data_IF_051576458542
#
_entry.id   IF_051576458542
#
_cell.length_a   1.000
_cell.length_b   1.000
_cell.length_c   1.000
_cell.angle_alpha   90.00
_cell.angle_beta   90.00
_cell.angle_gamma   90.00
#
_symmetry.space_group_name_H-M   'P 1'
#
loop_
_entity.id
_entity.type
_entity.pdbx_description
1 polymer ?
#
# COMPACT_ATOMS: atom_id res chain seq x y z
N UNK A 1 11.90 11.74 -3.70
CA UNK A 1 11.42 12.45 -4.63
C UNK A 1 11.85 12.30 -6.17
N UNK A 2 10.99 11.56 -7.16
CA UNK A 2 11.44 10.59 -7.91
C UNK A 2 11.14 11.39 -9.64
N UNK A 3 12.13 11.26 -10.65
CA UNK A 3 12.46 11.71 -11.81
C UNK A 3 11.95 10.43 -12.56
N UNK A 4 10.95 10.76 -13.23
CA UNK A 4 10.57 9.47 -14.09
C UNK A 4 10.58 9.75 -16.06
N UNK A 5 11.04 9.09 -16.33
CA UNK A 5 11.53 9.46 -18.03
C UNK A 5 11.39 8.49 -19.28
N UNK A 6 11.08 8.70 -20.04
CA UNK A 6 10.67 7.75 -21.23
C UNK A 6 12.20 7.76 -21.83
N UNK A 7 12.14 6.56 -22.16
CA UNK A 7 13.65 6.25 -22.88
C UNK A 7 13.63 4.32 -23.90
N UNK A 8 14.34 4.47 -25.17
CA UNK A 8 14.79 3.21 -25.13
C UNK A 8 15.71 2.49 -24.92
N UNK A 9 16.56 3.20 -23.94
CA UNK A 9 17.91 3.00 -23.63
C UNK A 9 17.96 1.57 -22.53
N UNK A 10 18.48 0.55 -22.68
CA UNK A 10 18.60 -0.44 -21.66
C UNK A 10 19.19 0.63 -20.15
N UNK A 11 18.73 -0.17 -19.18
CA UNK A 11 19.49 0.10 -17.57
C UNK A 11 20.69 0.85 -17.74
N UNK A 12 21.50 -0.33 -18.03
CA UNK A 12 23.35 -0.05 -18.07
C UNK A 12 23.61 1.02 -18.92
N UNK A 13 22.84 1.08 -20.08
CA UNK A 13 23.09 2.16 -20.81
C UNK A 13 22.57 3.29 -20.25
N UNK A 14 21.72 3.95 -19.44
CA UNK A 14 21.17 4.74 -18.73
C UNK A 14 22.33 5.51 -17.90
N UNK A 15 22.42 4.24 -17.22
CA UNK A 15 23.21 4.38 -15.86
C UNK A 15 25.26 4.86 -16.33
N UNK A 16 25.31 4.46 -17.43
CA UNK A 16 26.70 4.98 -18.05
C UNK A 16 26.47 6.39 -18.69
N UNK A 17 25.53 6.92 -19.25
CA UNK A 17 25.16 7.90 -19.91
C UNK A 17 25.21 8.68 -18.57
N UNK A 18 24.61 8.74 -17.33
CA UNK A 18 24.90 9.42 -16.00
C UNK A 18 26.20 9.31 -15.83
N UNK A 19 27.37 8.43 -15.98
CA UNK A 19 28.60 8.68 -15.45
C UNK A 19 28.45 7.97 -14.44
N UNK A 20 27.48 6.54 -14.58
CA UNK A 20 27.69 6.04 -13.13
C UNK A 20 28.43 4.53 -12.66
N UNK A 21 28.84 3.93 -12.15
CA UNK A 21 29.19 2.51 -11.86
C UNK A 21 28.33 1.62 -11.54
N UNK A 22 27.55 0.92 -12.51
CA UNK A 22 26.69 -0.14 -12.22
C UNK A 22 27.14 -0.68 -10.70
N UNK A 23 26.82 -1.11 -9.91
CA UNK A 23 27.19 -1.60 -8.96
C UNK A 23 26.47 -3.20 -8.34
N UNK A 24 24.92 -3.22 -8.57
CA UNK A 24 24.15 -3.96 -7.74
C UNK A 24 22.48 -4.50 -8.89
N UNK A 25 22.74 -5.52 -9.81
CA UNK A 25 20.81 -5.90 -10.59
C UNK A 25 20.78 -6.85 -9.88
N UNK A 26 19.20 -6.33 -9.38
CA UNK A 26 18.23 -7.00 -8.85
C UNK A 26 17.32 -7.35 -9.83
N UNK A 27 16.71 -8.31 -9.98
CA UNK A 27 15.37 -9.16 -10.57
C UNK A 27 14.49 -9.34 -10.07
N UNK A 28 13.29 -8.28 -9.61
CA UNK A 28 12.16 -9.04 -9.25
C UNK A 28 10.95 -8.65 -10.39
N UNK A 29 10.04 -9.77 -10.60
CA UNK A 29 9.26 -10.20 -11.63
C UNK A 29 8.71 -8.93 -12.06
N UNK A 30 8.87 -7.78 -11.90
CA UNK A 30 7.90 -6.59 -12.50
C UNK A 30 8.94 -5.32 -12.33
N UNK A 31 10.09 -5.15 -12.14
CA UNK A 31 11.45 -4.38 -11.71
C UNK A 31 12.47 -4.86 -11.79
N UNK A 32 13.18 -3.76 -12.85
CA UNK A 32 14.65 -4.01 -13.39
C UNK A 32 15.62 -2.54 -12.55
N UNK A 33 16.20 -2.95 -11.39
CA UNK A 33 16.93 -1.89 -10.60
C UNK A 33 18.51 -1.97 -10.71
N UNK A 34 19.65 -0.76 -10.42
CA UNK A 34 20.45 -0.53 -10.30
C UNK A 34 20.95 0.55 -9.27
N UNK A 35 22.10 0.97 -8.25
CA UNK A 35 22.26 1.67 -7.95
C UNK A 35 23.73 2.49 -8.76
N UNK A 36 23.71 3.57 -8.91
CA UNK A 36 24.29 4.69 -9.30
C UNK A 36 24.94 5.62 -8.47
N UNK A 37 26.31 6.06 -8.66
CA UNK A 37 27.19 7.29 -7.87
C UNK A 37 26.79 8.31 -9.05
N UNK A 38 26.24 9.37 -8.72
CA UNK A 38 26.09 10.45 -9.78
C UNK A 38 26.84 11.56 -8.94
N UNK A 39 28.41 12.38 -9.13
CA UNK A 39 28.67 13.72 -8.09
C UNK A 39 28.46 13.01 -7.01
N UNK A 40 29.31 12.08 -6.30
CA UNK A 40 29.09 11.38 -4.85
C UNK A 40 27.69 10.86 -4.32
N UNK A 41 26.61 10.81 -5.31
CA UNK A 41 25.73 10.64 -4.44
C UNK A 41 24.75 9.37 -4.86
N UNK A 42 24.89 8.50 -3.97
CA UNK A 42 24.43 7.26 -4.44
C UNK A 42 22.78 7.23 -4.94
N UNK A 43 22.39 6.75 -6.09
CA UNK A 43 20.85 6.87 -6.52
C UNK A 43 20.53 5.59 -7.14
N UNK A 44 18.75 5.54 -6.54
CA UNK A 44 18.33 4.14 -7.36
C UNK A 44 18.02 4.99 -8.68
N UNK A 45 18.11 3.54 -10.07
CA UNK A 45 17.68 4.05 -11.25
C UNK A 45 16.87 2.09 -11.45
N UNK A 46 15.53 2.98 -11.58
CA UNK A 46 14.90 1.08 -11.60
C UNK A 46 14.13 1.35 -12.94
N UNK A 47 13.63 0.80 -13.44
CA UNK A 47 12.70 0.39 -14.94
C UNK A 47 11.83 -0.39 -14.38
N UNK A 48 10.71 0.01 -14.67
CA UNK A 48 9.22 -1.19 -14.21
C UNK A 48 8.91 -1.27 -15.65
N UNK A 49 9.01 -3.01 -15.42
CA UNK A 49 8.26 -4.49 -16.34
C UNK A 49 6.56 -4.16 -16.84
N UNK A 50 5.67 -3.37 -16.26
CA UNK A 50 4.31 -3.48 -16.03
C UNK A 50 3.82 -2.95 -17.27
N UNK A 51 4.05 -3.49 -18.59
CA UNK A 51 3.10 -3.44 -19.43
C UNK A 51 3.73 -3.99 -20.77
N UNK A 52 2.98 -5.12 -21.49
CA UNK A 52 3.42 -5.69 -22.24
C UNK A 52 2.55 -4.85 -23.28
N UNK A 53 3.64 -5.45 -24.88
CA UNK A 53 4.90 -4.46 -25.42
C UNK A 53 3.53 -3.31 -26.28
N UNK A 54 3.61 -1.66 -25.46
CA UNK A 54 3.89 -0.72 -26.68
C UNK A 54 5.01 0.12 -26.88
N UNK A 55 5.71 -0.44 -27.67
CA UNK A 55 7.08 0.38 -28.04
C UNK A 55 7.68 0.92 -26.70
N UNK A 56 9.23 -0.01 -26.85
CA UNK A 56 10.01 0.64 -25.70
C UNK A 56 10.28 1.43 -24.83
N UNK A 57 9.10 1.67 -23.71
CA UNK A 57 9.61 2.87 -22.91
C UNK A 57 9.76 2.55 -21.79
N UNK A 58 11.00 2.70 -21.10
CA UNK A 58 11.43 2.34 -19.67
C UNK A 58 11.07 3.99 -19.28
N UNK A 59 10.37 3.66 -18.34
CA UNK A 59 10.09 4.53 -17.40
C UNK A 59 11.17 4.52 -15.92
N UNK A 60 12.26 5.66 -15.85
CA UNK A 60 13.51 5.70 -15.36
C UNK A 60 13.28 6.27 -13.76
N UNK A 61 13.19 5.57 -12.90
CA UNK A 61 12.94 6.70 -11.33
C UNK A 61 14.22 6.72 -10.96
N UNK A 62 14.99 7.93 -10.34
CA UNK A 62 15.77 8.12 -9.33
C UNK A 62 15.61 8.79 -8.06
N UNK A 63 16.02 7.94 -7.30
CA UNK A 63 15.46 7.72 -5.67
C UNK A 63 16.78 7.83 -5.24
N UNK A 64 17.20 8.85 -4.34
CA UNK A 64 17.79 8.44 -3.70
C UNK A 64 16.82 8.07 -2.33
N UNK A 65 17.27 6.96 -1.25
CA UNK A 65 16.40 6.93 -0.21
C UNK A 65 15.06 7.35 0.41
N UNK A 66 13.91 7.06 -0.02
CA UNK A 66 12.56 7.76 0.67
C UNK A 66 12.98 8.88 2.03
N UNK A 67 13.84 8.71 2.82
CA UNK A 67 14.11 9.56 3.71
C UNK A 67 15.03 10.91 3.39
N UNK A 68 15.99 10.66 2.01
CA UNK A 68 16.80 11.76 2.06
C UNK A 68 16.48 12.50 0.48
N UNK A 69 16.05 13.19 0.57
CA UNK A 69 15.22 13.82 -1.12
C UNK A 69 16.83 14.22 -1.64
N UNK A 70 16.76 13.76 -3.24
CA UNK A 70 18.15 14.65 -3.94
C UNK A 70 17.96 16.23 -3.73
N UNK A 71 19.65 16.78 -3.27
CA UNK A 71 19.55 17.91 -3.57
C UNK A 71 18.88 18.59 -4.84
N UNK A 72 18.34 19.95 -4.70
CA UNK A 72 17.82 20.53 -5.70
C UNK A 72 18.64 20.57 -6.62
N UNK A 73 19.72 21.45 -6.67
CA UNK A 73 20.94 21.53 -7.53
C UNK A 73 21.25 20.12 -8.26
N UNK A 74 21.16 19.06 -7.75
CA UNK A 74 21.69 18.02 -8.36
C UNK A 74 20.04 17.36 -8.77
N UNK A 75 19.18 17.30 -8.93
CA UNK A 75 18.21 17.21 -9.40
C UNK A 75 18.07 17.92 -10.65
N UNK A 76 18.42 19.31 -10.34
CA UNK A 76 18.47 19.95 -11.79
C UNK A 76 19.41 19.53 -12.94
N UNK A 77 21.01 19.43 -12.22
CA UNK A 77 21.65 18.72 -12.88
C UNK A 77 21.23 16.75 -13.62
N UNK A 78 20.78 16.90 -13.17
CA UNK A 78 20.19 15.58 -13.82
C UNK A 78 19.27 15.61 -14.94
N UNK A 79 18.34 16.45 -14.75
CA UNK A 79 17.23 16.68 -15.28
C UNK A 79 17.67 17.09 -16.52
N UNK A 80 18.64 18.40 -16.73
CA UNK A 80 19.46 18.60 -17.58
C UNK A 80 20.22 17.98 -18.74
N UNK A 81 20.96 17.10 -17.77
CA UNK A 81 21.45 16.06 -18.48
C UNK A 81 20.92 15.08 -19.25
N UNK A 82 19.97 14.95 -18.96
CA UNK A 82 18.80 13.60 -19.16
C UNK A 82 18.03 14.33 -20.64
N UNK A 83 17.76 15.93 -19.98
CA UNK A 83 16.99 16.04 -21.22
C UNK A 83 17.95 16.87 -22.47
N UNK A 84 19.39 16.80 -22.65
CA UNK A 84 20.21 16.82 -23.27
C UNK A 84 20.09 15.60 -24.07
N UNK A 85 20.41 14.48 -23.79
CA UNK A 85 20.24 13.08 -24.24
C UNK A 85 19.38 12.43 -25.14
N UNK A 86 17.76 13.80 -25.20
CA UNK A 86 16.60 13.24 -25.80
C UNK A 86 15.91 12.54 -25.16
N UNK A 87 15.76 12.96 -23.75
CA UNK A 87 15.09 11.87 -23.19
C UNK A 87 14.17 13.06 -22.25
N UNK A 88 12.49 13.03 -22.59
CA UNK A 88 11.61 13.73 -22.32
C UNK A 88 11.50 13.23 -20.98
N UNK A 89 11.09 13.93 -19.90
CA UNK A 89 11.02 13.81 -18.17
C UNK A 89 9.63 13.76 -18.74
N UNK A 90 9.21 12.68 -18.32
CA UNK A 90 7.31 12.27 -17.81
C UNK A 90 6.73 13.16 -16.67
N UNK A 91 7.63 13.90 -16.24
CA UNK A 91 7.33 14.33 -15.12
C UNK A 91 8.44 14.87 -13.67
N UNK A 92 8.22 15.86 -13.29
CA UNK A 92 9.27 16.70 -12.23
C UNK A 92 8.30 16.72 -11.16
N UNK A 93 8.37 15.63 -9.91
CA UNK A 93 7.16 16.16 -8.79
C UNK A 93 8.20 15.87 -7.50
N UNK A 94 8.41 16.79 -6.82
CA UNK A 94 8.11 16.42 -5.40
C UNK A 94 6.82 15.68 -4.64
N UNK A 95 6.81 14.67 -4.12
CA UNK A 95 5.80 14.51 -3.27
C UNK A 95 5.50 15.15 -2.08
N UNK A 96 5.18 16.05 -2.82
CA UNK A 96 4.21 17.28 -1.72
C UNK A 96 3.06 16.67 -2.03
N UNK A 97 2.65 15.85 -1.29
CA UNK A 97 0.96 15.69 -0.89
C UNK A 97 0.09 16.79 -0.60
N UNK A 98 -0.19 17.14 -1.76
CA UNK A 98 -1.17 17.73 -1.77
C UNK A 98 -3.08 17.53 -1.32
N UNK A 99 -3.23 17.19 -0.44
CA UNK A 99 -4.50 17.18 -0.03
C UNK A 99 -5.77 17.66 -1.04
N UNK A 100 -6.22 17.08 -1.66
CA UNK A 100 -6.97 17.25 -2.96
C UNK A 100 -6.54 17.25 -3.99
N UNK A 101 -4.79 16.79 -4.67
CA UNK A 101 -4.41 16.97 -6.08
C UNK A 101 -5.22 15.68 -6.80
N UNK A 102 -6.09 15.70 -7.47
CA UNK A 102 -6.99 14.41 -8.37
C UNK A 102 -5.24 14.08 -9.43
N UNK A 103 -4.84 13.01 -8.50
CA UNK A 103 -4.18 11.92 -10.04
C UNK A 103 -4.92 11.85 -11.00
N UNK A 104 -4.33 11.77 -12.24
CA UNK A 104 -5.33 11.40 -13.21
C UNK A 104 -5.45 10.09 -13.07
N UNK A 105 -6.41 10.02 -12.55
CA UNK A 105 -7.57 8.52 -12.52
C UNK A 105 -7.89 8.71 -14.28
N UNK A 106 -7.56 7.38 -15.18
CA UNK A 106 -8.45 7.43 -16.49
C UNK A 106 -9.46 7.04 -15.55
N UNK A 107 -10.62 8.23 -16.03
CA UNK A 107 -11.86 8.07 -16.32
C UNK A 107 -12.30 6.54 -17.36
N UNK A 108 -13.04 5.77 -16.69
CA UNK A 108 -13.32 4.38 -17.56
C UNK A 108 -14.76 4.05 -17.93
N UNK A 109 -15.23 4.33 -18.59
CA UNK A 109 -16.99 3.46 -18.87
C UNK A 109 -16.64 2.00 -18.90
N UNK A 110 -17.81 1.13 -18.00
CA UNK A 110 -17.88 0.06 -17.69
C UNK A 110 -18.46 -0.59 -19.06
N UNK A 111 -18.08 -1.46 -19.86
CA UNK A 111 -19.04 -2.12 -20.74
C UNK A 111 -19.41 -3.02 -20.42
N UNK A 112 -19.58 -3.66 -19.40
CA UNK A 112 -20.33 -4.73 -18.63
C UNK A 112 -19.74 -4.90 -17.31
N UNK A 113 -20.29 -5.85 -16.34
CA UNK A 113 -20.51 -6.38 -15.15
C UNK A 113 -20.67 -7.62 -15.25
N UNK A 114 -20.20 -8.37 -14.56
CA UNK A 114 -20.56 -9.58 -13.94
C UNK A 114 -20.54 -9.86 -12.48
N UNK A 115 -22.18 -10.17 -11.69
CA UNK A 115 -21.53 -9.95 -10.19
C UNK A 115 -22.06 -11.62 -10.16
N UNK A 116 -21.09 -12.34 -8.91
CA UNK A 116 -21.17 -13.38 -8.99
C UNK A 116 -21.83 -13.90 -7.14
N UNK A 117 -22.50 -12.65 -6.47
CA UNK A 117 -22.95 -12.45 -4.96
C UNK A 117 -24.49 -12.50 -5.39
N UNK A 118 -24.94 -13.61 -4.77
CA UNK A 118 -26.90 -13.59 -4.91
C UNK A 118 -27.58 -11.63 -4.69
N UNK A 119 -26.83 -11.15 -3.46
CA UNK A 119 -27.47 -9.83 -3.80
C UNK A 119 -27.39 -9.14 -4.79
N UNK A 120 -26.34 -9.39 -5.48
CA UNK A 120 -26.01 -8.19 -6.59
C UNK A 120 -26.39 -9.15 -8.02
N UNK A 121 -27.01 -9.98 -7.97
CA UNK A 121 -26.80 -11.18 -9.37
C UNK A 121 -27.77 -10.30 -10.27
N UNK A 122 -28.13 -9.45 -10.05
CA UNK A 122 -29.32 -8.67 -10.96
C UNK A 122 -28.52 -7.18 -11.91
N UNK A 123 -27.42 -6.89 -10.78
CA UNK A 123 -27.04 -5.64 -11.16
C UNK A 123 -26.38 -5.54 -12.67
N UNK A 124 -26.49 -4.61 -13.11
CA UNK A 124 -25.41 -4.04 -14.60
C UNK A 124 -25.15 -3.03 -14.51
N UNK A 125 -24.49 -2.58 -14.21
CA UNK A 125 -23.24 -1.73 -14.27
C UNK A 125 -22.94 -1.31 -15.54
N UNK A 126 -23.25 -1.67 -16.98
CA UNK A 126 -22.90 -1.81 -18.19
C UNK A 126 -23.38 -0.04 -18.46
N UNK A 127 -22.02 0.72 -18.87
CA UNK A 127 -22.39 2.38 -19.49
C UNK A 127 -22.20 3.53 -18.38
N UNK A 128 -21.85 2.17 -17.14
CA UNK A 128 -21.30 3.20 -15.96
C UNK A 128 -19.93 3.71 -16.01
N UNK A 129 -19.77 5.02 -15.30
CA UNK A 129 -18.51 5.55 -15.71
C UNK A 129 -17.67 5.50 -13.63
N UNK A 130 -16.60 4.52 -13.82
CA UNK A 130 -15.57 5.07 -12.78
C UNK A 130 -15.01 6.33 -12.56
N UNK A 131 -15.10 6.85 -11.77
CA UNK A 131 -14.55 7.89 -11.03
C UNK A 131 -14.00 8.12 -10.55
N UNK A 132 -13.71 7.29 -9.39
CA UNK A 132 -12.95 7.23 -8.78
C UNK A 132 -12.23 5.72 -7.51
N UNK A 133 -11.34 5.11 -7.57
CA UNK A 133 -10.96 4.01 -6.92
C UNK A 133 -10.32 4.50 -5.65
N UNK A 134 -10.98 4.77 -4.37
CA UNK A 134 -10.52 5.10 -2.64
C UNK A 134 -10.46 4.12 -2.54
N UNK A 135 -9.38 4.22 -1.11
CA UNK A 135 -9.33 3.42 -0.01
C UNK A 135 -10.15 4.21 1.04
N UNK A 136 -10.87 3.54 2.31
CA UNK A 136 -10.60 4.36 3.80
C UNK A 136 -10.45 2.72 4.77
N UNK A 137 -9.36 2.99 5.35
CA UNK A 137 -9.13 2.01 5.86
C UNK A 137 -8.88 1.03 4.94
N UNK A 138 -9.25 -0.73 5.68
CA UNK A 138 -9.32 -1.30 5.04
C UNK A 138 -10.11 -1.70 3.84
N UNK A 139 -11.59 -0.89 3.75
CA UNK A 139 -12.24 -0.84 2.85
C UNK A 139 -11.41 -0.26 1.19
N UNK A 140 -12.35 -0.98 0.45
CA UNK A 140 -12.04 -0.54 -1.38
C UNK A 140 -13.03 0.37 -1.82
N UNK A 141 -13.44 1.40 -1.90
CA UNK A 141 -14.55 2.40 -2.40
C UNK A 141 -14.52 2.03 -4.20
N UNK A 142 -14.92 1.97 -4.81
CA UNK A 142 -15.25 1.98 -6.52
C UNK A 142 -16.37 3.19 -6.68
N UNK A 143 -16.06 4.47 -6.97
CA UNK A 143 -17.35 5.37 -7.07
C UNK A 143 -17.61 5.50 -8.52
N UNK A 144 -18.60 5.59 -9.09
CA UNK A 144 -19.56 5.07 -10.06
C UNK A 144 -20.58 5.92 -10.36
N UNK A 145 -20.32 6.84 -11.82
CA UNK A 145 -22.09 7.49 -12.26
C UNK A 145 -22.31 7.28 -13.31
N UNK A 146 -23.54 7.35 -13.93
CA UNK A 146 -24.21 7.29 -14.78
C UNK A 146 -25.26 8.69 -14.56
N UNK A 147 -25.15 9.34 -15.82
CA UNK A 147 -26.28 10.43 -15.53
C UNK A 147 -26.12 10.99 -14.19
N UNK A 148 -27.39 11.23 -13.75
CA UNK A 148 -27.31 12.07 -11.87
C UNK A 148 -26.97 10.71 -11.08
N UNK A 149 -27.64 10.05 -11.48
CA UNK A 149 -26.94 8.85 -10.30
C UNK A 149 -25.72 8.50 -9.86
N UNK A 150 -25.23 8.08 -8.57
CA UNK A 150 -23.94 7.63 -8.24
C UNK A 150 -24.10 6.38 -7.11
N UNK A 151 -23.72 5.98 -7.38
CA UNK A 151 -23.04 4.59 -6.92
C UNK A 151 -21.76 4.56 -6.25
N UNK A 152 -21.14 3.33 -4.67
CA UNK A 152 -20.27 3.17 -4.24
C UNK A 152 -19.98 1.73 -4.69
N UNK A 153 -19.60 0.79 -5.08
CA UNK A 153 -19.19 -0.07 -5.41
C UNK A 153 -17.86 -0.41 -3.96
N UNK A 154 -18.56 -0.73 -2.92
CA UNK A 154 -17.78 -1.20 -2.07
C UNK A 154 -17.04 -2.35 -1.89
N UNK A 155 -15.70 -2.79 -1.84
CA UNK A 155 -15.50 -4.19 -0.97
C UNK A 155 -14.32 -4.53 0.33
N UNK A 156 -14.10 -5.59 0.78
CA UNK A 156 -13.07 -5.69 1.59
C UNK A 156 -12.77 -6.90 1.94
N UNK A 157 -11.27 -6.99 1.20
CA UNK A 157 -10.58 -8.02 1.21
C UNK A 157 -10.59 -9.25 2.25
N UNK A 158 -10.24 -8.65 3.65
CA UNK A 158 -10.24 -9.45 4.42
C UNK A 158 -9.14 -10.44 4.43
N UNK A 159 -8.60 -11.51 4.68
CA UNK A 159 -7.45 -12.30 4.58
C UNK A 159 -6.59 -12.77 2.96
N UNK A 160 -7.50 -13.11 2.61
CA UNK A 160 -7.04 -13.76 0.71
C UNK A 160 -7.71 -13.02 -0.40
N UNK A 161 -9.03 -12.33 -0.38
CA UNK A 161 -9.50 -12.05 -1.37
C UNK A 161 -8.32 -10.88 -2.13
N UNK A 162 -8.59 -10.49 -3.34
CA UNK A 162 -7.66 -9.21 -4.43
C UNK A 162 -8.98 -9.41 -5.52
N UNK A 163 -8.22 -7.82 -5.52
CA UNK A 163 -8.85 -7.50 -7.32
C UNK A 163 -7.49 -7.91 -8.51
N UNK A 164 -7.96 -8.03 -9.50
CA UNK A 164 -6.78 -8.61 -10.46
C UNK A 164 -6.88 -7.85 -11.94
N UNK A 165 -6.45 -7.43 -12.38
CA UNK A 165 -6.93 -6.18 -13.67
C UNK A 165 -6.07 -7.32 -14.75
N UNK A 166 -6.78 -7.84 -15.61
CA UNK A 166 -6.72 -8.49 -17.16
C UNK A 166 -6.56 -7.32 -18.24
N UNK A 167 -5.72 -7.98 -19.41
CA UNK A 167 -6.35 -7.55 -20.57
C UNK A 167 -7.83 -7.84 -21.72
N UNK A 168 -8.58 -7.35 -22.25
CA UNK A 168 -9.67 -7.93 -22.29
C UNK A 168 -9.43 -9.11 -23.19
N UNK A 169 -10.18 -10.08 -23.40
CA UNK A 169 -9.93 -11.44 -23.53
C UNK A 169 -8.87 -12.89 -24.09
N UNK A 170 -8.06 -11.75 -22.47
CA UNK A 170 -7.12 -12.83 -22.13
C UNK A 170 -7.69 -13.54 -20.70
N UNK A 171 -7.50 -14.91 -21.01
CA UNK A 171 -7.46 -15.94 -19.22
C UNK A 171 -7.23 -15.59 -18.59
N UNK A 172 -8.30 -15.97 -17.23
CA UNK A 172 -8.19 -15.05 -15.90
C UNK A 172 -6.89 -16.04 -15.22
N UNK A 173 -6.29 -15.62 -14.59
CA UNK A 173 -5.55 -16.41 -14.10
C UNK A 173 -5.14 -16.02 -11.86
N UNK A 174 -6.23 -15.81 -11.53
CA UNK A 174 -5.93 -15.39 -10.42
C UNK A 174 -6.89 -16.37 -9.37
N UNK A 175 -7.15 -17.08 -9.99
CA UNK A 175 -7.35 -18.49 -9.15
C UNK A 175 -9.12 -19.49 -9.73
N UNK A 176 -9.47 -20.52 -8.83
CA UNK A 176 -10.19 -20.89 -9.22
C UNK A 176 -11.75 -20.38 -9.69
N UNK A 177 -12.43 -20.12 -10.54
CA UNK A 177 -13.57 -19.74 -11.15
C UNK A 177 -14.68 -19.37 -10.12
N UNK A 178 -15.10 -20.11 -9.26
CA UNK A 178 -16.01 -20.38 -8.21
C UNK A 178 -15.67 -19.26 -7.21
N UNK A 179 -14.20 -18.87 -6.83
CA UNK A 179 -14.23 -17.85 -6.17
C UNK A 179 -13.89 -16.19 -6.72
N UNK A 180 -14.42 -16.28 -7.71
CA UNK A 180 -14.75 -14.65 -8.47
C UNK A 180 -16.15 -14.70 -7.60
N UNK A 181 -16.05 -12.96 -7.43
CA UNK A 181 -17.42 -12.83 -6.63
C UNK A 181 -17.87 -11.24 -7.86
N UNK A 182 -16.98 -10.76 -8.66
CA UNK A 182 -17.18 -9.75 -9.36
C UNK A 182 -16.59 -9.82 -10.60
N UNK A 183 -16.59 -9.16 -11.98
CA UNK A 183 -15.91 -8.99 -12.43
C UNK A 183 -16.25 -7.42 -13.47
N UNK A 184 -15.49 -6.45 -13.64
CA UNK A 184 -15.76 -5.16 -14.11
C UNK A 184 -15.34 -5.14 -15.48
N UNK A 185 -16.23 -4.75 -16.86
CA UNK A 185 -15.26 -4.49 -17.74
C UNK A 185 -14.99 -3.25 -18.59
N UNK A 186 -14.14 -3.08 -19.12
CA UNK A 186 -14.13 -1.78 -20.00
C UNK A 186 -13.76 -2.26 -21.53
N UNK A 187 -13.55 -1.39 -22.18
CA UNK A 187 -12.72 -1.37 -23.31
C UNK A 187 -11.80 -2.31 -23.96
N UNK A 188 -10.59 -2.05 -22.96
CA UNK A 188 -9.33 -2.34 -22.87
C UNK A 188 -8.94 -3.21 -21.88
N UNK A 189 -10.00 -3.44 -20.67
CA UNK A 189 -9.50 -4.38 -19.18
C UNK A 189 -10.49 -4.90 -18.43
N UNK A 190 -10.20 -6.05 -18.01
CA UNK A 190 -11.56 -6.60 -16.99
C UNK A 190 -11.00 -6.37 -15.56
N UNK A 191 -11.65 -5.84 -14.60
CA UNK A 191 -10.96 -6.18 -13.06
C UNK A 191 -12.11 -7.55 -12.84
N UNK A 192 -11.32 -8.11 -12.18
CA UNK A 192 -11.80 -9.51 -11.64
C UNK A 192 -11.81 -9.33 -9.76
N UNK A 193 -12.69 -9.38 -9.10
CA UNK A 193 -12.48 -9.41 -7.62
C UNK A 193 -12.52 -11.12 -7.25
N UNK A 194 -11.76 -11.48 -6.97
CA UNK A 194 -11.75 -13.08 -6.33
C UNK A 194 -11.86 -12.83 -4.20
N UNK A 195 -12.94 -13.74 -3.88
CA UNK A 195 -12.93 -13.96 -2.31
C UNK A 195 -12.91 -12.62 -1.79
N UNK A 196 -14.03 -11.93 -2.43
CA UNK A 196 -14.36 -10.52 -2.32
C UNK A 196 -15.62 -11.40 -1.03
N UNK A 197 -14.85 -10.99 0.41
CA UNK A 197 -15.95 -11.59 1.29
C UNK A 197 -17.06 -10.32 1.81
N UNK A 198 -16.69 -9.29 1.65
CA UNK A 198 -18.14 -8.30 1.49
C UNK A 198 -18.30 -7.43 0.52
N UNK A 199 -18.81 -7.17 -0.49
CA UNK A 199 -18.93 -6.79 -1.74
C UNK A 199 -20.30 -5.96 -1.21
N UNK A 200 -21.02 -5.06 -1.72
CA UNK A 200 -21.74 -3.91 -0.87
C UNK A 200 -21.93 -3.00 -2.41
N UNK A 201 -23.14 -2.52 -3.28
CA UNK A 201 -23.14 -1.41 -3.94
C UNK A 201 -24.60 -0.67 -3.63
N UNK A 202 -23.97 0.41 -3.00
CA UNK A 202 -25.02 1.40 -2.61
C UNK A 202 -25.15 3.33 -3.06
N UNK A 203 -26.19 3.81 -3.06
CA UNK A 203 -26.25 5.14 -3.90
C UNK A 203 -24.63 5.59 -2.82
N UNK A 204 -23.88 6.65 -3.55
CA UNK A 204 -22.64 7.43 -2.96
C UNK A 204 -23.20 7.95 -1.74
N UNK A 205 -24.20 8.89 -1.52
CA UNK A 205 -24.32 9.08 -0.55
C UNK A 205 -25.01 8.80 0.93
N UNK A 206 -24.96 7.43 0.74
CA UNK A 206 -25.22 6.44 2.04
C UNK A 206 -23.96 5.44 2.25
N UNK A 207 -22.63 5.95 1.31
CA UNK A 207 -21.27 5.61 1.65
C UNK A 207 -20.94 5.42 3.13
N UNK A 208 -21.53 6.20 4.22
CA UNK A 208 -21.53 6.49 5.14
C UNK A 208 -21.63 5.37 6.39
N UNK A 209 -22.53 4.61 5.66
CA UNK A 209 -23.21 3.59 6.29
C UNK A 209 -22.20 1.81 6.01
N UNK A 210 -21.67 2.56 5.39
CA UNK A 210 -20.43 1.39 5.22
C UNK A 210 -19.19 1.57 6.03
N UNK A 211 -18.65 2.85 5.61
CA UNK A 211 -17.76 3.22 6.64
C UNK A 211 -17.08 4.22 7.33
N UNK A 212 -18.35 5.07 7.87
CA UNK A 212 -18.74 5.83 8.82
C UNK A 212 -18.38 5.85 9.75
N UNK A 213 -18.39 4.63 10.58
CA UNK A 213 -18.39 3.98 12.27
C UNK A 213 -16.53 4.30 12.16
N UNK A 214 -15.10 4.30 10.67
CA UNK A 214 -14.26 3.78 11.27
C UNK A 214 -13.88 5.25 11.88
N UNK A 215 -12.85 5.03 12.31
CA UNK A 215 -11.85 6.01 13.09
C UNK A 215 -10.79 6.80 12.04
N UNK A 216 -10.16 7.97 12.34
CA UNK A 216 -9.42 8.91 11.31
C UNK A 216 -8.40 7.59 10.69
N UNK A 217 -8.33 7.49 9.61
CA UNK A 217 -7.52 6.75 8.33
C UNK A 217 -5.80 7.10 8.21
N UNK A 218 -5.51 6.03 8.74
CA UNK A 218 -3.70 6.53 8.66
C UNK A 218 -3.14 7.18 7.37
N UNK A 219 -3.89 6.87 6.39
CA UNK A 219 -3.41 6.92 5.18
C UNK A 219 -4.27 8.18 4.19
N UNK A 220 -5.48 8.39 5.37
CA UNK A 220 -6.41 8.99 4.22
C UNK A 220 -6.41 10.78 4.53
N UNK A 221 -7.59 11.00 3.95
CA UNK A 221 -7.28 12.78 4.23
C UNK A 221 -7.61 13.48 5.24
N UNK A 222 -8.60 12.40 6.27
CA UNK A 222 -8.88 12.94 7.28
C UNK A 222 -7.83 12.32 8.77
N UNK A 223 -6.53 11.87 8.53
CA UNK A 223 -6.19 11.57 9.43
C UNK A 223 -5.78 12.55 10.64
N UNK A 224 -5.91 12.41 11.52
CA UNK A 224 -6.00 13.03 12.95
C UNK A 224 -5.15 11.65 13.93
N UNK A 225 -3.66 12.46 14.14
CA UNK A 225 -3.69 12.07 15.12
C UNK A 225 -3.70 12.00 16.64
N UNK A 226 -4.32 13.38 17.05
CA UNK A 226 -4.91 13.57 18.06
C UNK A 226 -5.90 12.65 18.87
N UNK A 227 -7.28 12.82 17.27
CA UNK A 227 -8.59 12.33 17.39
C UNK A 227 -8.14 10.45 17.35
N UNK A 228 -7.02 9.66 16.63
CA UNK A 228 -6.80 8.48 17.26
C UNK A 228 -6.27 8.53 18.56
N UNK A 229 -5.78 9.11 19.29
CA UNK A 229 -5.11 8.46 20.61
C UNK A 229 -6.31 8.67 21.42
N UNK A 230 -7.24 10.20 21.45
CA UNK A 230 -8.07 10.23 22.02
C UNK A 230 -8.77 8.95 22.17
N UNK A 231 -9.35 8.42 20.96
CA UNK A 231 -10.04 7.17 20.84
C UNK A 231 -9.35 6.22 21.66
N UNK A 232 -8.32 6.06 21.44
CA UNK A 232 -7.33 5.09 21.58
C UNK A 232 -7.52 4.74 23.64
N UNK A 233 -7.59 6.15 24.06
CA UNK A 233 -7.33 6.40 25.53
C UNK A 233 -8.67 6.19 26.05
N UNK A 234 -9.78 6.35 25.12
CA UNK A 234 -11.39 6.27 25.79
C UNK A 234 -11.14 4.97 26.41
N UNK A 235 -10.67 3.86 25.98
CA UNK A 235 -11.10 2.62 26.51
C UNK A 235 -9.48 1.92 27.54
N UNK A 236 -9.62 2.56 28.83
CA UNK A 236 -8.03 2.50 29.14
C UNK A 236 -7.46 1.26 30.14
N UNK A 237 -8.70 -0.11 30.48
CA UNK A 237 -8.45 -1.10 30.58
C UNK A 237 -8.72 -2.03 29.53
N UNK A 238 -8.67 -1.74 28.26
CA UNK A 238 -8.49 -2.76 26.54
C UNK A 238 -6.73 -3.01 26.62
N UNK A 239 -6.92 -4.12 26.21
CA UNK A 239 -5.26 -4.59 26.12
C UNK A 239 -4.97 -3.53 24.38
N UNK A 240 -3.58 -3.17 24.51
CA UNK A 240 -3.25 -2.03 23.54
C UNK A 240 -3.74 -2.74 22.41
N UNK A 241 -2.75 -3.92 22.12
CA UNK A 241 -3.16 -4.60 20.95
C UNK A 241 -4.09 -4.97 20.25
N UNK A 242 -5.23 -5.20 21.34
CA UNK A 242 -6.88 -4.90 20.36
C UNK A 242 -7.44 -4.00 20.28
N UNK A 243 -6.29 -2.69 21.32
CA UNK A 243 -7.60 -1.31 21.06
C UNK A 243 -6.67 -1.01 19.36
N UNK A 244 -5.26 -1.12 19.06
CA UNK A 244 -5.18 -0.64 18.16
C UNK A 244 -5.44 -1.91 16.61
N UNK A 245 -6.31 -3.05 17.09
CA UNK A 245 -7.05 -3.76 15.92
C UNK A 245 -8.63 -3.34 15.75
N UNK A 246 -9.12 -2.23 16.60
CA UNK A 246 -10.42 -1.43 16.75
C UNK A 246 -10.49 -0.47 15.79
N UNK A 247 -10.77 -0.90 14.12
CA UNK A 247 -11.26 0.23 13.31
C UNK A 247 -11.56 1.38 13.58
N UNK A 248 -12.36 1.50 14.67
CA UNK A 248 -13.27 2.94 15.68
C UNK A 248 -11.82 3.56 15.96
N UNK A 249 -11.42 3.33 16.71
CA UNK A 249 -9.95 4.06 16.92
C UNK A 249 -9.43 4.40 15.87
N UNK A 250 -8.85 3.92 14.93
CA UNK A 250 -7.84 4.60 13.96
C UNK A 250 -8.10 3.14 12.62
N UNK A 251 -8.14 3.75 11.74
CA UNK A 251 -8.22 3.14 10.84
C UNK A 251 -7.52 2.17 9.62
N UNK A 252 -7.19 1.24 9.41
CA UNK A 252 -6.15 0.90 8.31
C UNK A 252 -5.25 -0.27 9.01
N UNK A 253 -4.64 -0.25 10.51
CA UNK A 253 -4.11 -1.14 11.46
C UNK A 253 -4.58 -2.72 11.23
N UNK A 254 -3.50 -3.37 10.57
CA UNK A 254 -4.10 -4.67 10.27
C UNK A 254 -2.74 -5.79 11.60
N UNK A 255 -2.75 -6.90 11.93
CA UNK A 255 -1.98 -7.73 12.61
C UNK A 255 -0.52 -7.85 12.31
N UNK A 256 -0.35 -7.63 11.22
CA UNK A 256 1.15 -7.20 11.19
C UNK A 256 1.81 -6.05 11.58
N UNK A 257 0.94 -4.42 11.22
CA UNK A 257 1.14 -3.54 11.86
C UNK A 257 1.43 -3.29 13.49
N UNK A 258 0.35 -4.22 13.85
CA UNK A 258 0.18 -4.06 15.47
C UNK A 258 0.79 -4.80 16.28
N UNK A 259 1.49 -6.04 15.39
CA UNK A 259 2.39 -6.81 16.30
C UNK A 259 3.73 -5.53 16.22
N UNK A 260 4.15 -5.04 14.91
CA UNK A 260 5.55 -4.69 14.68
C UNK A 260 5.79 -3.16 15.19
N UNK A 261 4.49 -2.32 15.12
CA UNK A 261 3.96 -1.25 16.26
C UNK A 261 4.79 -1.31 17.98
N UNK A 262 4.23 -2.33 18.30
CA UNK A 262 4.20 -2.80 19.49
C UNK A 262 5.71 -2.87 20.04
N UNK A 263 6.30 -4.02 19.03
CA UNK A 263 7.69 -4.39 19.29
C UNK A 263 8.82 -3.40 19.33
N UNK A 264 8.70 -2.47 18.32
CA UNK A 264 9.54 -1.75 17.74
C UNK A 264 9.07 -0.07 19.12
N UNK A 265 8.32 -0.34 19.85
CA UNK A 265 8.05 0.51 21.16
C UNK A 265 8.38 0.04 22.34
N UNK A 266 8.69 -1.52 21.98
CA UNK A 266 9.16 -2.01 23.36
C UNK A 266 7.76 -2.17 24.26
N UNK A 267 6.75 -2.53 23.85
CA UNK A 267 5.37 -2.40 24.67
C UNK A 267 4.93 -3.92 24.51
N UNK A 268 4.67 -4.40 25.62
CA UNK A 268 3.73 -5.80 25.47
C UNK A 268 2.65 -5.54 24.90
N UNK A 269 2.04 -6.64 23.91
CA UNK A 269 0.94 -7.06 23.88
C UNK A 269 -0.25 -6.77 24.32
N UNK A 270 0.23 -7.55 25.95
CA UNK A 270 -0.95 -7.83 26.95
C UNK A 270 -0.99 -6.36 27.68
N UNK A 271 -0.18 -4.91 27.64
CA UNK A 271 -0.38 -3.67 28.66
C UNK A 271 -1.71 -3.13 28.43
N UNK A 272 -2.23 -3.09 29.31
CA UNK A 272 -3.24 -2.19 29.21
C UNK A 272 -3.06 -0.48 28.49
N UNK A 273 -4.46 -0.34 28.18
CA UNK A 273 -3.83 0.98 27.36
C UNK A 273 -3.45 2.50 28.36
N UNK A 274 -4.08 2.04 29.46
CA UNK A 274 -4.08 2.93 30.70
C UNK A 274 -2.53 2.95 30.77
N UNK A 275 -1.49 1.80 30.78
CA UNK A 275 -0.28 1.56 31.65
C UNK A 275 0.77 2.48 30.19
N UNK A 276 0.26 2.25 28.82
CA UNK A 276 1.05 2.85 27.61
C UNK A 276 1.46 4.03 28.36
N UNK A 277 3.33 4.22 28.77
CA UNK A 277 3.46 5.79 28.67
C UNK A 277 3.46 7.06 27.90
N UNK A 278 3.19 6.50 26.51
CA UNK A 278 3.19 7.16 25.41
C UNK A 278 2.45 7.28 24.22
N UNK A 279 1.28 6.80 24.27
CA UNK A 279 0.17 6.51 23.24
C UNK A 279 0.55 7.25 21.68
N UNK A 280 1.05 8.68 21.57
CA UNK A 280 1.13 9.05 20.78
C UNK A 280 2.11 9.13 19.69
N UNK A 281 3.48 8.33 20.36
CA UNK A 281 4.80 7.70 19.26
C UNK A 281 3.87 6.32 18.75
N UNK A 282 3.19 5.67 19.95
CA UNK A 282 2.67 4.20 19.16
C UNK A 282 1.63 4.81 17.62
N UNK A 283 1.02 5.57 18.07
CA UNK A 283 0.47 6.51 16.77
C UNK A 283 0.96 6.26 15.81
N UNK A 284 2.00 7.81 15.98
CA UNK A 284 2.89 8.30 15.29
C UNK A 284 3.75 6.90 14.24
N UNK A 285 4.44 5.89 15.10
CA UNK A 285 4.77 5.26 14.56
C UNK A 285 4.24 4.21 13.57
N UNK A 286 2.49 3.70 14.00
CA UNK A 286 1.84 3.03 13.11
C UNK A 286 1.71 4.08 12.09
N UNK A 287 1.36 5.03 11.54
CA UNK A 287 1.35 5.93 10.71
C UNK A 287 2.46 5.83 9.66
N UNK A 288 3.76 5.89 10.11
CA UNK A 288 5.06 6.46 9.64
C UNK A 288 5.25 4.94 8.78
N UNK A 289 4.88 3.38 9.45
CA UNK A 289 5.23 2.35 9.08
C UNK A 289 3.92 1.65 7.96
N UNK A 290 2.99 2.33 8.00
CA UNK A 290 2.27 1.92 7.04
C UNK A 290 2.15 3.10 5.92
N UNK A 291 2.71 4.37 5.94
CA UNK A 291 3.08 5.06 4.85
C UNK A 291 4.02 4.60 3.90
N UNK A 292 5.13 4.24 4.92
CA UNK A 292 6.53 3.69 4.16
C UNK A 292 5.99 2.11 2.92
N UNK A 293 5.02 1.94 3.40
CA UNK A 293 4.30 0.64 2.63
C UNK A 293 3.24 1.13 1.39
N UNK A 294 3.20 2.27 1.22
CA UNK A 294 2.35 2.65 0.01
C UNK A 294 2.74 2.47 -1.45
N UNK A 295 2.14 1.77 -1.84
CA UNK A 295 2.36 1.14 -3.42
C UNK A 295 3.56 0.51 -3.85
N UNK A 296 3.41 -0.44 -2.41
CA UNK A 296 4.51 -1.89 -2.59
C UNK A 296 3.56 -3.19 -2.48
N UNK A 297 3.53 -4.15 -2.68
CA UNK A 297 2.70 -5.62 -2.73
C UNK A 297 3.21 -6.20 -1.50
N UNK A 298 4.77 -6.16 -1.24
CA UNK A 298 5.59 -6.46 -0.59
C UNK A 298 5.73 -5.50 0.38
N UNK A 299 5.11 -6.50 1.95
CA UNK A 299 4.95 -5.09 3.13
C UNK A 299 6.23 -5.71 3.88
N UNK A 300 6.52 -4.38 4.27
CA UNK A 300 8.20 -4.50 4.88
C UNK A 300 8.10 -3.06 6.45
N UNK A 301 8.74 -3.60 7.37
CA UNK A 301 8.71 -2.90 8.83
C UNK A 301 10.50 -2.75 9.32
N UNK A 302 11.15 -3.76 8.52
CA UNK A 302 12.53 -3.14 8.86
C UNK A 302 13.12 -2.86 7.55
N UNK A 303 12.56 -1.96 6.51
CA UNK A 303 13.06 -1.49 5.17
C UNK A 303 13.44 -2.88 4.50
N UNK A 304 13.85 -3.47 4.99
CA UNK A 304 14.75 -5.11 3.75
C UNK A 304 13.13 -5.58 3.09
N UNK A 305 13.37 -6.14 1.88
CA UNK A 305 12.28 -6.72 1.00
C UNK A 305 12.45 -8.09 1.21
N UNK A 306 14.08 -8.66 1.21
CA UNK A 306 14.23 -9.98 1.28
C UNK A 306 13.46 -10.75 1.69
N UNK A 307 13.30 -12.08 1.34
CA UNK A 307 12.22 -13.13 2.07
C UNK A 307 12.53 -13.53 3.56
N UNK A 308 11.81 -13.24 4.44
CA UNK A 308 12.28 -13.23 6.03
C UNK A 308 12.80 -12.10 6.81
N UNK A 309 13.18 -11.32 5.55
CA UNK A 309 13.68 -9.92 6.54
C UNK A 309 13.04 -9.39 7.05
N UNK A 310 11.69 -9.10 6.06
CA UNK A 310 10.23 -7.61 6.01
C UNK A 310 9.81 -7.67 7.41
N UNK A 311 9.97 -8.66 8.49
CA UNK A 311 9.10 -8.08 9.86
C UNK A 311 10.45 -8.38 10.94
N UNK A 312 10.21 -7.64 12.23
CA UNK A 312 10.88 -8.08 13.16
C UNK A 312 10.22 -9.36 13.83
N UNK A 313 9.25 -9.33 14.45
CA UNK A 313 8.02 -10.42 15.12
C UNK A 313 7.15 -10.73 14.09
N UNK A 314 6.52 -10.41 13.09
CA UNK A 314 5.36 -11.07 12.47
C UNK A 314 5.53 -11.95 12.07
N UNK A 315 4.79 -13.19 12.05
CA UNK A 315 4.82 -14.59 11.31
C UNK A 315 6.21 -15.23 11.69
N UNK A 316 7.30 -14.72 12.64
CA UNK A 316 8.34 -15.08 13.02
C UNK A 316 8.87 -15.73 14.23
N UNK A 317 7.61 -16.75 14.07
CA UNK A 317 7.93 -17.50 15.57
C UNK A 317 8.79 -18.62 15.81
N UNK A 318 9.23 -18.89 16.76
CA UNK A 318 10.54 -19.68 17.17
C UNK A 318 11.78 -19.25 16.23
N UNK A 319 11.74 -18.17 15.85
CA UNK A 319 12.55 -17.90 14.96
C UNK A 319 13.69 -16.83 16.13
N UNK A 320 14.94 -16.46 16.10
CA UNK A 320 15.82 -15.43 16.69
C UNK A 320 15.14 -13.97 16.82
N UNK A 321 14.97 -13.15 17.81
CA UNK A 321 14.92 -11.88 17.83
C UNK A 321 15.54 -11.23 17.38
N UNK A 322 15.52 -10.37 16.46
CA UNK A 322 16.92 -9.21 15.87
C UNK A 322 17.34 -8.28 16.86
N UNK A 323 16.93 -7.84 18.21
CA UNK A 323 17.49 -7.56 19.27
C UNK A 323 18.37 -7.70 19.90
N UNK A 324 17.54 -9.02 20.53
CA UNK A 324 18.44 -9.73 21.74
C UNK A 324 18.10 -11.17 21.55
N UNK A 325 17.94 -12.02 20.26
CA UNK A 325 18.33 -13.34 20.20
C UNK A 325 16.95 -14.28 20.82
N UNK A 326 16.47 -13.86 21.50
CA UNK A 326 15.38 -14.45 22.20
C UNK A 326 14.37 -14.94 21.23
N UNK A 327 14.00 -16.69 21.27
CA UNK A 327 12.94 -17.10 20.21
C UNK A 327 11.89 -16.39 20.19
N UNK A 328 11.39 -15.46 19.61
CA UNK A 328 10.07 -15.13 19.21
C UNK A 328 8.41 -15.79 19.56
N UNK A 329 8.10 -15.82 20.26
CA UNK A 329 6.91 -16.46 20.87
C UNK A 329 5.18 -16.05 19.62
N UNK A 330 4.29 -16.62 20.05
CA UNK A 330 3.08 -16.95 19.48
C UNK A 330 1.54 -17.15 20.06
N UNK A 331 0.81 -16.54 20.10
CA UNK A 331 -0.04 -16.34 20.95
C UNK A 331 -1.56 -15.89 20.55
N UNK A 332 -2.91 -16.77 21.19
CA UNK A 332 -3.94 -15.72 20.37
C UNK A 332 -4.03 -14.85 21.77
N UNK A 333 -4.48 -13.97 20.99
CA UNK A 333 -5.06 -12.81 21.98
C UNK A 333 -6.82 -12.19 21.25
N UNK A 334 -7.68 -12.52 21.42
CA UNK A 334 -8.83 -12.22 20.75
C UNK A 334 -9.03 -13.22 19.84
N UNK A 335 -9.33 -13.00 18.73
CA UNK A 335 -9.95 -13.32 17.30
C UNK A 335 -8.55 -13.16 16.13
N UNK A 336 -7.07 -12.75 17.12
CA UNK A 336 -5.73 -13.10 15.91
C UNK A 336 -4.54 -13.61 17.07
N UNK A 337 -3.99 -13.84 15.79
CA UNK A 337 -2.33 -14.13 16.27
C UNK A 337 -1.50 -13.21 16.81
N UNK A 338 -0.85 -13.39 17.90
CA UNK A 338 0.24 -12.16 18.44
C UNK A 338 1.23 -12.57 18.49
N UNK A 339 2.17 -11.98 17.82
CA UNK A 339 3.86 -12.11 17.70
C UNK A 339 4.54 -11.28 18.46
N UNK A 340 5.46 -11.71 19.75
CA UNK A 340 6.01 -10.58 20.25
C UNK A 340 8.03 -11.54 20.37
N UNK A 341 8.17 -10.47 21.27
CA UNK A 341 9.73 -10.94 21.89
C UNK A 341 9.31 -11.29 23.32
N UNK A 342 9.33 -12.29 24.26
CA UNK A 342 9.32 -12.54 25.84
C UNK A 342 10.49 -11.65 26.44
N UNK A 343 11.61 -11.05 25.63
CA UNK A 343 12.47 -10.21 26.59
C UNK A 343 12.36 -9.31 26.02
N UNK A 344 12.21 -8.56 24.73
CA UNK A 344 12.16 -7.20 24.61
C UNK A 344 10.65 -6.58 25.02
N UNK A 345 9.40 -7.76 25.30
CA UNK A 345 8.21 -6.91 24.96
C UNK A 345 7.85 -8.21 26.54
N UNK A 346 7.95 -7.89 27.68
CA UNK A 346 7.42 -8.89 28.52
C UNK A 346 5.82 -8.83 28.63
N UNK A 347 5.38 -10.06 28.44
CA UNK A 347 4.15 -10.94 28.79
C UNK A 347 3.61 -11.53 28.92
N UNK A 348 2.58 -12.90 29.11
CA UNK A 348 2.84 -13.65 29.85
C UNK A 348 3.60 -14.91 29.48
N UNK A 349 3.61 -15.69 30.26
CA UNK A 349 4.83 -16.75 30.26
C UNK A 349 4.39 -18.17 29.32
#
# INVERSE_FOLDING_TARGET
MYLAFRTGLSLPEVARQLGAAVTVQDYENEYEWVVADVDGVAINVSRLHTVPPVDTDTAIYLDRDPRAPLPVTLRDTLAARLTRLGITPLYAGSWEYEPGAELPHKVRTLTGSDFRVPALATTDLTGWTVRESASRGKHLLLRLARGDRRFTLHSHLRMDGAWRTYRRGVRWTGGPAHLIRVALHTAETTAVGYHLHELALVPTDREDTLVGHLGPDLLGPDWDATEAVRRLAARPDLAIAEALLDQRNLAGIGNLYKCEVLYLRGISPWRTVSTVDYLPAVVDLAHRLLSANVGRWTQSTTGSLHKGQTTYVYGRRDQPCRHCGTPIRRAEQGERVTYWCPTCQPGPG
#
